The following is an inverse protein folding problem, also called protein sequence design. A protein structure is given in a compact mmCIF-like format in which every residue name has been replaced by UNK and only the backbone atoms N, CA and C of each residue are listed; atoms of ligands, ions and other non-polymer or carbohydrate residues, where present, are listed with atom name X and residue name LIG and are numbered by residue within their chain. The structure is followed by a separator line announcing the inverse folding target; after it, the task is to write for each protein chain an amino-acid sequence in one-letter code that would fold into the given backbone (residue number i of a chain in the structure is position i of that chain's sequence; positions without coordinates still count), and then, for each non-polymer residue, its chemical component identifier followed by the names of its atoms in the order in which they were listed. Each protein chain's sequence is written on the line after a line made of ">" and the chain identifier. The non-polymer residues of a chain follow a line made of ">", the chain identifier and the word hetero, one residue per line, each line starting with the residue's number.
data_IF_351098111716
#
_entry.id   IF_351098111716
#
_cell.length_a   1.000
_cell.length_b   1.000
_cell.length_c   1.000
_cell.angle_alpha   90.00
_cell.angle_beta   90.00
_cell.angle_gamma   90.00
#
_symmetry.space_group_name_H-M   'P 1'
#
loop_
_entity.id
_entity.type
_entity.pdbx_description
1 polymer ?
#
# COMPACT_ATOMS: atom_id res chain seq x y z
N UNK A 1 4.55 -6.04 -6.46
CA UNK A 1 4.61 -6.71 -5.05
C UNK A 1 4.67 -8.27 -5.23
N UNK A 2 4.22 -8.72 -6.13
CA UNK A 2 4.22 -10.41 -6.12
C UNK A 2 5.78 -10.89 -6.43
N UNK A 3 6.42 -10.52 -7.70
CA UNK A 3 7.70 -10.57 -8.12
C UNK A 3 9.05 -10.50 -7.30
N UNK A 4 8.61 -9.27 -6.67
CA UNK A 4 9.73 -8.45 -5.15
C UNK A 4 9.56 -9.93 -4.70
N UNK A 5 8.46 -10.71 -4.06
CA UNK A 5 8.64 -11.76 -3.10
C UNK A 5 8.55 -12.87 -3.36
N UNK A 6 8.08 -13.47 -5.12
CA UNK A 6 8.84 -13.91 -5.30
C UNK A 6 10.20 -14.12 -5.96
N UNK A 7 11.20 -13.11 -5.92
CA UNK A 7 12.48 -12.98 -6.25
C UNK A 7 12.93 -13.80 -4.34
N UNK A 8 12.15 -12.69 -3.35
CA UNK A 8 12.74 -13.49 -2.41
C UNK A 8 12.72 -14.52 -1.66
N UNK A 9 11.78 -15.46 -2.31
CA UNK A 9 11.55 -16.66 -2.45
C UNK A 9 12.01 -17.39 -3.29
N UNK A 10 12.68 -17.25 -4.32
CA UNK A 10 13.77 -17.97 -5.05
C UNK A 10 15.27 -17.97 -4.30
N UNK A 11 15.82 -17.15 -3.25
CA UNK A 11 16.69 -17.84 -2.90
C UNK A 11 16.32 -18.78 -1.50
N UNK A 12 15.36 -19.70 -1.56
CA UNK A 12 14.96 -20.52 -0.45
C UNK A 12 14.83 -21.99 -1.47
N UNK A 13 15.26 -22.93 -1.07
CA UNK A 13 14.69 -24.13 -1.54
C UNK A 13 12.94 -24.35 -1.91
N UNK A 14 12.79 -24.48 -3.23
CA UNK A 14 11.15 -24.05 -3.80
C UNK A 14 10.65 -25.53 -3.10
N UNK A 15 11.12 -26.27 -2.48
CA UNK A 15 10.48 -27.97 -1.95
C UNK A 15 9.54 -27.13 -1.00
N UNK A 16 9.63 -26.36 0.27
CA UNK A 16 9.25 -26.11 1.36
C UNK A 16 8.03 -25.37 1.83
N UNK A 17 7.59 -24.88 0.68
CA UNK A 17 6.05 -23.95 0.03
C UNK A 17 4.93 -23.93 -1.09
N UNK A 18 3.93 -24.23 -0.54
CA UNK A 18 3.04 -24.79 -1.46
C UNK A 18 2.48 -23.11 -1.29
N UNK A 19 2.17 -22.64 -2.85
CA UNK A 19 1.40 -21.71 -2.60
C UNK A 19 0.00 -21.88 -2.90
N UNK A 20 -1.02 -21.91 -1.86
CA UNK A 20 -3.01 -22.10 -2.34
C UNK A 20 -3.58 -21.07 -2.24
N UNK A 21 -4.48 -20.90 -2.70
CA UNK A 21 -5.66 -20.21 -3.15
C UNK A 21 -6.58 -19.80 -2.00
N UNK A 22 -6.70 -18.44 -1.64
CA UNK A 22 -7.34 -18.39 -0.45
C UNK A 22 -8.68 -19.30 -0.17
N UNK A 23 -9.38 -19.17 -1.24
CA UNK A 23 -10.91 -19.67 -1.34
C UNK A 23 -10.88 -21.25 -1.19
N UNK A 24 -9.45 -21.40 -1.70
CA UNK A 24 -9.35 -23.28 -0.85
C UNK A 24 -8.87 -23.80 -0.02
N UNK A 25 -8.72 -22.84 1.08
CA UNK A 25 -7.95 -23.11 2.22
C UNK A 25 -8.57 -22.44 3.56
N UNK A 26 -9.32 -21.18 3.29
CA UNK A 26 -10.09 -20.34 3.80
C UNK A 26 -11.18 -21.05 4.85
N UNK A 27 -11.22 -20.97 6.08
CA UNK A 27 -12.41 -21.62 6.99
C UNK A 27 -13.88 -20.46 6.61
N UNK A 28 -14.90 -21.25 7.17
CA UNK A 28 -16.42 -20.27 7.12
C UNK A 28 -16.07 -19.77 8.83
N UNK A 29 -15.91 -20.45 9.82
CA UNK A 29 -15.63 -19.73 11.43
C UNK A 29 -14.42 -18.60 10.96
N UNK A 30 -13.90 -18.67 10.13
CA UNK A 30 -12.39 -17.95 10.49
C UNK A 30 -13.01 -16.15 9.49
N UNK A 31 -13.47 -16.39 8.76
CA UNK A 31 -14.27 -15.82 8.32
C UNK A 31 -15.42 -15.40 9.15
N UNK A 32 -16.02 -15.31 9.90
CA UNK A 32 -17.59 -15.14 10.50
C UNK A 32 -16.60 -14.61 11.31
N UNK A 33 -15.89 -14.93 12.73
CA UNK A 33 -15.34 -14.30 13.59
C UNK A 33 -14.38 -13.18 13.01
N UNK A 34 -13.54 -13.10 11.53
CA UNK A 34 -12.96 -11.44 11.57
C UNK A 34 -13.95 -10.98 11.05
N UNK A 35 -15.24 -10.88 10.41
CA UNK A 35 -16.45 -10.43 9.76
C UNK A 35 -16.91 -9.56 11.32
N UNK A 36 -17.22 -10.42 12.06
CA UNK A 36 -17.55 -9.69 13.23
C UNK A 36 -17.20 -9.08 14.25
N UNK A 37 -15.50 -8.95 14.57
CA UNK A 37 -14.79 -8.76 14.85
C UNK A 37 -14.17 -7.23 14.40
N UNK A 38 -13.98 -7.23 12.98
CA UNK A 38 -14.72 -6.05 12.36
C UNK A 38 -15.76 -4.93 12.15
N UNK A 39 -17.25 -6.05 12.20
CA UNK A 39 -18.58 -4.78 12.51
C UNK A 39 -18.33 -4.53 14.10
N UNK A 40 -18.13 -5.15 14.59
CA UNK A 40 -17.84 -4.54 16.03
C UNK A 40 -16.87 -3.61 16.52
N UNK A 41 -15.90 -3.63 15.83
CA UNK A 41 -14.53 -2.16 16.08
C UNK A 41 -15.27 -1.20 14.76
N UNK A 42 -16.37 -1.38 13.93
CA UNK A 42 -17.07 -0.52 12.88
C UNK A 42 -17.96 0.19 13.58
N UNK A 43 -19.02 -0.15 14.35
CA UNK A 43 -20.45 -0.15 15.12
C UNK A 43 -19.87 0.60 16.52
N UNK A 44 -18.93 -0.31 17.32
CA UNK A 44 -18.69 0.43 18.71
C UNK A 44 -17.31 1.21 18.57
N UNK A 45 -16.65 1.15 17.61
CA UNK A 45 -15.10 1.38 17.58
C UNK A 45 -15.19 2.84 17.85
N UNK A 46 -14.18 3.62 18.46
CA UNK A 46 -14.09 4.59 18.64
C UNK A 46 -13.39 5.06 17.79
N UNK A 47 -12.51 4.85 16.83
CA UNK A 47 -11.78 5.47 16.06
C UNK A 47 -12.38 5.40 14.29
N UNK A 48 -13.76 4.56 14.33
CA UNK A 48 -14.66 4.48 13.41
C UNK A 48 -15.53 5.35 12.98
N UNK A 49 -15.73 6.31 14.27
CA UNK A 49 -16.97 7.38 14.12
C UNK A 49 -16.60 8.03 12.78
N UNK A 50 -17.78 8.09 11.95
CA UNK A 50 -18.04 8.60 11.00
C UNK A 50 -18.10 8.06 8.98
N UNK A 51 -17.15 6.73 9.63
CA UNK A 51 -16.47 5.51 8.38
C UNK A 51 -18.28 4.96 8.04
N UNK A 52 -18.28 5.21 6.88
CA UNK A 52 -19.31 4.98 5.92
C UNK A 52 -18.85 2.94 5.70
N UNK A 53 -20.18 2.52 5.01
CA UNK A 53 -20.04 1.28 5.01
C UNK A 53 -19.29 1.11 4.04
N UNK A 54 -18.73 1.98 2.45
CA UNK A 54 -17.93 1.24 1.30
C UNK A 54 -16.41 1.78 2.15
N UNK A 55 -15.88 2.46 2.97
CA UNK A 55 -14.81 2.62 3.57
C UNK A 55 -14.62 1.32 4.61
N UNK A 56 -15.65 1.73 5.28
CA UNK A 56 -15.33 0.15 6.41
C UNK A 56 -15.33 -1.02 5.38
N UNK A 57 -15.55 -1.33 4.33
CA UNK A 57 -15.70 -2.85 3.60
C UNK A 57 -13.67 -2.57 3.01
N UNK A 58 -13.65 -1.43 1.91
CA UNK A 58 -12.56 -1.34 1.89
C UNK A 58 -11.07 -1.28 2.74
N UNK A 59 -11.34 -0.44 4.25
CA UNK A 59 -10.36 0.03 5.15
C UNK A 59 -10.36 -1.00 6.48
N UNK A 60 -11.18 -1.55 6.91
CA UNK A 60 -11.25 -2.41 8.12
C UNK A 60 -12.01 -4.10 7.77
N UNK A 61 -12.97 -4.25 6.81
CA UNK A 61 -13.48 -5.78 6.51
C UNK A 61 -12.23 -6.69 6.33
N UNK A 62 -11.24 -6.14 5.79
CA UNK A 62 -10.55 -7.22 4.98
C UNK A 62 -9.95 -8.08 5.59
N UNK A 63 -10.03 -9.39 5.56
CA UNK A 63 -9.52 -10.60 6.28
C UNK A 63 -8.15 -10.94 7.14
N UNK A 64 -7.43 -10.31 5.88
CA UNK A 64 -5.95 -10.12 5.90
C UNK A 64 -5.61 -8.68 5.74
N UNK A 65 -4.53 -8.34 6.38
CA UNK A 65 -3.31 -7.40 5.82
C UNK A 65 -2.46 -7.42 4.81
N UNK A 66 -1.94 -8.41 4.77
CA UNK A 66 -1.35 -8.67 3.56
C UNK A 66 -1.17 -9.74 2.36
N UNK A 67 -0.79 -10.06 1.27
CA UNK A 67 -0.40 -11.24 0.83
C UNK A 67 0.07 -12.44 1.43
N UNK A 68 -0.06 -13.52 1.22
CA UNK A 68 0.46 -14.69 2.42
C UNK A 68 0.56 -14.60 3.94
N UNK A 69 -0.72 -13.97 3.87
CA UNK A 69 -0.83 -14.06 5.37
C UNK A 69 -1.36 -15.13 6.19
N UNK A 70 -1.01 -15.98 7.30
CA UNK A 70 -1.94 -16.68 7.49
C UNK A 70 -3.15 -16.57 8.00
N UNK A 71 -3.98 -16.95 8.29
CA UNK A 71 -5.20 -17.67 8.02
C UNK A 71 -5.24 -17.70 10.15
N UNK A 72 -4.71 -16.67 11.16
CA UNK A 72 -5.20 -16.54 12.70
C UNK A 72 -5.91 -15.68 12.86
N UNK A 73 -5.93 -15.52 13.88
CA UNK A 73 -6.67 -14.80 15.12
C UNK A 73 -6.02 -13.24 15.26
N UNK A 74 -5.26 -12.57 13.87
CA UNK A 74 -4.84 -11.76 14.30
C UNK A 74 -5.23 -10.80 14.77
N UNK A 75 -6.86 -10.42 14.73
CA UNK A 75 -7.37 -8.90 15.11
C UNK A 75 -6.97 -8.88 16.77
N UNK A 76 -7.32 -10.01 17.40
CA UNK A 76 -7.46 -10.16 18.82
C UNK A 76 -5.88 -10.28 19.29
N UNK A 77 -4.96 -11.00 18.59
CA UNK A 77 -3.60 -10.92 19.12
C UNK A 77 -2.98 -9.76 19.13
N UNK A 78 -3.38 -8.95 17.57
CA UNK A 78 -2.38 -8.08 17.96
C UNK A 78 -3.47 -6.36 18.62
N UNK A 79 -4.62 -6.66 19.25
CA UNK A 79 -5.32 -5.60 19.73
C UNK A 79 -4.53 -5.14 21.46
N UNK A 80 -4.02 -6.04 21.76
CA UNK A 80 -3.61 -5.70 23.35
C UNK A 80 -1.81 -4.76 22.56
N UNK A 81 -1.67 -4.80 21.93
CA UNK A 81 -0.33 -4.13 21.49
C UNK A 81 -0.04 -2.49 21.19
N UNK A 82 0.17 -1.28 22.31
CA UNK A 82 0.06 -0.44 22.65
C UNK A 82 -1.21 0.32 23.33
N UNK A 83 -1.57 -0.69 24.15
CA UNK A 83 -2.84 -1.10 24.84
C UNK A 83 -2.59 0.12 26.20
N UNK A 84 -1.88 0.03 26.53
CA UNK A 84 -0.60 0.78 27.59
C UNK A 84 -0.71 1.97 27.82
N UNK A 85 0.06 2.49 26.32
CA UNK A 85 0.05 3.92 25.83
C UNK A 85 -1.47 4.50 24.79
N UNK A 86 -2.62 3.63 24.93
CA UNK A 86 -4.23 4.08 24.72
C UNK A 86 -4.76 4.02 26.09
N UNK A 87 -4.48 3.26 26.72
CA UNK A 87 -5.50 3.47 28.44
C UNK A 87 -5.08 4.53 29.64
N UNK A 88 -3.48 4.93 29.50
CA UNK A 88 -3.18 5.84 30.07
C UNK A 88 -4.43 7.88 29.44
N UNK A 89 -5.04 7.25 28.69
CA UNK A 89 -6.03 8.14 27.87
C UNK A 89 -6.57 8.77 29.52
N UNK A 90 -6.60 9.15 30.35
CA UNK A 90 -7.34 9.39 31.03
C UNK A 90 -8.44 10.64 30.29
N UNK A 91 -9.61 10.62 31.30
CA UNK A 91 -10.95 10.70 30.64
C UNK A 91 -10.60 12.30 30.46
N UNK A 92 -9.62 12.98 30.45
CA UNK A 92 -9.84 14.43 31.17
C UNK A 92 -8.95 15.14 29.49
N UNK A 93 -8.22 14.10 28.93
CA UNK A 93 -7.32 14.43 27.81
C UNK A 93 -8.14 14.79 26.82
N UNK A 94 -8.26 16.29 26.28
CA UNK A 94 -9.04 16.59 25.18
C UNK A 94 -8.12 16.36 23.67
N UNK A 95 -6.72 15.87 23.97
CA UNK A 95 -5.91 15.75 23.20
C UNK A 95 -6.13 14.13 22.35
N UNK A 96 -6.32 13.57 22.89
CA UNK A 96 -6.09 11.79 23.24
C UNK A 96 -7.32 10.95 22.39
N UNK A 97 -8.42 12.24 21.91
CA UNK A 97 -9.87 12.00 21.64
C UNK A 97 -9.88 11.68 20.21
N UNK A 98 -8.68 12.23 19.25
CA UNK A 98 -9.04 11.98 17.56
C UNK A 98 -8.54 11.17 17.33
N UNK A 99 -8.34 10.75 16.13
CA UNK A 99 -7.76 9.37 16.11
C UNK A 99 -6.38 9.76 15.60
N UNK A 100 -6.33 10.98 15.02
CA UNK A 100 -4.70 11.61 14.87
C UNK A 100 -4.24 11.56 15.97
N UNK A 101 -4.11 11.58 17.16
CA UNK A 101 -3.21 11.66 18.36
C UNK A 101 -3.52 9.92 18.66
N UNK A 102 -4.66 9.19 18.47
CA UNK A 102 -4.14 7.93 18.82
C UNK A 102 -3.15 7.26 17.89
N UNK A 103 -3.26 7.37 16.44
CA UNK A 103 -2.33 7.06 15.95
C UNK A 103 -0.66 7.39 16.23
N UNK A 104 -0.46 8.85 16.28
CA UNK A 104 0.75 9.51 17.25
C UNK A 104 1.06 8.10 17.95
N UNK A 105 0.38 8.47 18.66
CA UNK A 105 0.74 7.74 20.29
C UNK A 105 1.16 5.76 20.27
N UNK A 106 0.43 5.28 18.83
CA UNK A 106 0.27 3.88 18.47
C UNK A 106 1.93 3.75 17.80
N UNK A 107 2.19 4.44 17.00
CA UNK A 107 3.14 4.83 16.09
C UNK A 107 4.61 5.08 16.89
N UNK A 108 4.51 5.78 17.90
CA UNK A 108 5.54 6.35 18.64
C UNK A 108 6.26 5.07 19.43
N UNK A 109 4.80 4.47 19.94
CA UNK A 109 5.04 3.37 20.20
C UNK A 109 5.71 2.25 19.95
N UNK A 110 4.91 1.70 18.69
CA UNK A 110 5.64 1.14 17.58
C UNK A 110 7.20 0.67 17.29
N UNK A 111 7.23 2.13 16.85
CA UNK A 111 8.55 2.32 17.17
C UNK A 111 10.08 2.12 17.93
N UNK A 112 9.63 2.41 18.94
CA UNK A 112 10.38 2.14 20.43
C UNK A 112 10.59 0.69 20.54
N UNK A 113 9.20 0.02 20.81
CA UNK A 113 8.82 -1.48 21.11
C UNK A 113 8.56 -2.62 19.95
N UNK A 114 8.23 -1.93 19.09
CA UNK A 114 7.78 -3.61 17.61
C UNK A 114 8.71 -3.41 16.71
N UNK A 115 8.69 -2.04 15.93
CA UNK A 115 9.39 -1.64 14.78
C UNK A 115 11.10 -1.17 15.43
N UNK A 116 11.56 -1.84 15.63
CA UNK A 116 13.45 -1.81 16.28
C UNK A 116 13.81 -2.00 15.42
N UNK A 117 15.02 -0.80 15.16
CA UNK A 117 15.99 -0.80 13.93
C UNK A 117 16.95 -1.66 14.54
N UNK A 118 16.86 -3.26 13.56
CA UNK A 118 17.59 -4.02 13.72
C UNK A 118 18.56 -4.20 12.73
N UNK A 119 20.20 -4.09 13.19
CA UNK A 119 21.23 -4.18 12.02
C UNK A 119 21.47 -5.21 11.12
N UNK A 120 20.19 -6.54 11.71
CA UNK A 120 20.02 -7.89 10.82
C UNK A 120 19.15 -7.81 9.00
N UNK A 121 19.26 -7.57 8.23
CA UNK A 121 17.87 -7.97 7.20
C UNK A 121 17.68 -9.54 7.63
N UNK A 122 16.37 -9.73 7.89
CA UNK A 122 15.35 -10.85 8.44
C UNK A 122 15.02 -11.03 7.16
N UNK A 123 15.22 -12.80 6.43
CA UNK A 123 14.65 -12.96 5.20
C UNK A 123 13.26 -13.60 4.87
N UNK A 124 12.38 -13.66 6.24
CA UNK A 124 11.06 -14.38 6.06
C UNK A 124 10.00 -13.78 6.17
N UNK A 125 9.66 -12.66 5.96
CA UNK A 125 8.97 -11.90 6.69
C UNK A 125 7.59 -12.39 6.10
N UNK A 126 7.14 -12.77 5.02
CA UNK A 126 5.65 -13.01 3.82
C UNK A 126 5.13 -14.02 4.62
N UNK A 127 5.13 -15.50 5.44
CA UNK A 127 5.20 -16.50 4.67
C UNK A 127 4.28 -16.81 6.51
N UNK A 128 4.39 -16.23 7.35
CA UNK A 128 4.15 -15.81 9.01
C UNK A 128 3.27 -15.85 9.11
N UNK A 129 2.73 -16.26 10.43
CA UNK A 129 1.43 -15.57 11.45
C UNK A 129 1.70 -14.01 11.20
N UNK A 130 0.92 -13.12 11.20
CA UNK A 130 1.03 -11.70 11.96
C UNK A 130 1.75 -11.25 12.95
N UNK A 131 1.44 -12.12 14.07
CA UNK A 131 2.21 -12.38 15.21
C UNK A 131 3.77 -12.59 15.47
N UNK A 132 4.23 -13.16 14.40
CA UNK A 132 5.20 -13.54 14.22
C UNK A 132 6.21 -12.60 13.75
N UNK A 133 5.65 -12.11 12.90
CA UNK A 133 6.14 -10.59 11.62
C UNK A 133 6.45 -9.47 12.37
N UNK A 134 5.28 -8.86 13.71
CA UNK A 134 5.51 -7.83 14.76
C UNK A 134 6.40 -8.26 15.20
N UNK A 135 7.27 -9.46 15.82
CA UNK A 135 8.40 -9.50 16.44
C UNK A 135 9.35 -9.37 15.75
N UNK A 136 9.63 -9.32 14.19
CA UNK A 136 10.75 -9.69 13.36
C UNK A 136 11.18 -8.36 13.31
N UNK A 137 12.38 -7.59 13.70
CA UNK A 137 13.12 -6.80 13.12
C UNK A 137 13.22 -6.22 11.84
N UNK A 138 12.83 -5.13 11.06
CA UNK A 138 13.01 -4.55 9.66
C UNK A 138 13.17 -3.49 9.69
N UNK A 139 13.88 -3.60 8.94
CA UNK A 139 14.00 -1.24 8.42
C UNK A 139 13.42 -1.36 6.94
N UNK A 140 13.11 -2.04 6.13
CA UNK A 140 12.07 -1.91 5.10
C UNK A 140 10.62 -0.85 5.45
N UNK A 141 10.93 -0.36 4.57
CA UNK A 141 9.07 0.56 5.08
C UNK A 141 8.05 -0.54 4.76
N UNK A 142 8.05 -1.29 3.98
CA UNK A 142 7.00 -2.25 3.61
C UNK A 142 6.97 -3.08 5.11
N UNK A 143 7.68 -3.60 5.55
CA UNK A 143 7.32 -4.46 6.52
C UNK A 143 6.94 -3.61 8.04
N UNK A 144 7.66 -1.78 8.02
CA UNK A 144 7.08 -1.47 9.18
C UNK A 144 5.82 -0.59 8.75
N UNK A 145 5.19 -0.42 7.44
CA UNK A 145 3.91 -0.22 7.12
C UNK A 145 2.79 -1.23 6.95
N UNK A 146 3.27 -2.52 6.68
CA UNK A 146 2.41 -3.46 7.25
C UNK A 146 2.50 -3.82 8.44
N UNK A 147 3.12 -3.93 9.50
CA UNK A 147 2.96 -4.25 10.85
C UNK A 147 2.11 -3.04 11.22
N UNK A 148 2.61 -2.08 11.21
CA UNK A 148 1.36 -0.90 11.68
C UNK A 148 0.05 -0.80 11.06
N UNK A 149 -0.10 -1.01 9.83
CA UNK A 149 -1.57 -1.39 9.30
C UNK A 149 -2.63 -2.32 10.21
N UNK A 150 -1.62 -3.71 10.08
CA UNK A 150 -2.00 -4.43 11.05
C UNK A 150 -2.82 -4.45 12.63
N UNK A 151 -1.49 -3.78 13.34
CA UNK A 151 -2.11 -3.50 14.58
C UNK A 151 -2.80 -2.05 14.57
N UNK A 152 -2.94 -1.44 13.72
CA UNK A 152 -4.05 0.01 13.93
C UNK A 152 -4.95 -0.82 13.24
N UNK A 153 -5.84 -1.51 12.18
CA UNK A 153 -6.61 -2.01 11.98
C UNK A 153 -7.11 -2.79 13.18
N UNK A 154 -6.55 -3.60 14.05
CA UNK A 154 -7.02 -4.57 14.74
C UNK A 154 -7.45 -3.47 15.90
N UNK A 155 -7.28 -2.10 16.16
CA UNK A 155 -7.99 -1.53 16.94
C UNK A 155 -9.27 -0.93 16.59
N UNK A 156 -9.33 -1.08 15.29
CA UNK A 156 -10.63 -0.25 14.52
C UNK A 156 -10.35 1.11 14.30
N UNK A 157 -9.25 1.20 13.37
CA UNK A 157 -8.88 2.21 12.59
C UNK A 157 -9.06 1.58 11.18
N UNK A 158 -9.57 2.57 10.24
CA UNK A 158 -9.70 3.26 8.62
C UNK A 158 -8.72 3.10 8.49
N UNK A 159 -7.83 2.07 7.77
CA UNK A 159 -6.56 2.47 7.65
C UNK A 159 -6.19 1.64 5.95
N UNK A 160 -5.02 2.61 4.83
CA UNK A 160 -5.07 1.67 4.04
C UNK A 160 -3.29 1.68 3.84
N UNK A 161 -2.66 0.83 2.70
CA UNK A 161 -1.21 0.77 2.18
C UNK A 161 -1.38 1.83 1.49
N UNK A 162 -0.50 2.65 1.12
CA UNK A 162 -0.31 3.57 0.36
C UNK A 162 1.37 3.73 0.13
N UNK A 163 1.71 3.62 -1.97
CA UNK A 163 3.06 3.43 -1.94
C UNK A 163 3.02 4.27 -3.91
N UNK A 164 4.58 4.15 -3.31
CA UNK A 164 4.77 4.36 -5.40
C UNK A 164 5.90 3.55 -5.35
N UNK A 165 5.43 3.04 -6.79
CA UNK A 165 5.90 1.74 -7.45
C UNK A 165 7.28 1.93 -7.62
N UNK A 166 7.74 3.05 -8.03
CA UNK A 166 9.47 4.13 -8.08
C UNK A 166 9.01 5.48 -7.82
N UNK A 167 10.49 5.98 -7.21
CA UNK A 167 10.24 7.41 -7.23
C UNK A 167 10.89 8.02 -8.07
N UNK A 168 10.77 9.10 -8.77
CA UNK A 168 11.55 9.87 -9.67
C UNK A 168 12.64 10.24 -9.86
N UNK A 169 12.70 10.68 -8.10
CA UNK A 169 14.08 11.41 -7.86
C UNK A 169 15.10 10.81 -6.99
N UNK A 170 14.59 9.66 -6.34
CA UNK A 170 15.24 8.70 -5.46
C UNK A 170 15.18 7.16 -5.85
N UNK A 171 16.18 6.41 -5.68
CA UNK A 171 15.96 4.66 -5.97
C UNK A 171 15.41 4.52 -4.62
N UNK A 172 14.58 3.04 -5.45
CA UNK A 172 13.51 2.52 -4.99
C UNK A 172 12.24 2.45 -5.00
N UNK A 173 11.16 1.71 -4.49
CA UNK A 173 9.94 2.43 -4.09
C UNK A 173 9.44 2.70 -2.59
N UNK A 174 8.83 2.88 -2.31
CA UNK A 174 8.49 3.24 -0.83
C UNK A 174 6.94 3.00 -0.53
N UNK A 175 6.61 3.08 0.79
CA UNK A 175 4.88 2.96 0.78
C UNK A 175 5.09 3.53 2.67
N UNK A 176 4.16 3.66 3.06
CA UNK A 176 3.27 4.42 4.25
C UNK A 176 2.16 3.83 4.43
N UNK A 177 1.21 4.49 5.44
CA UNK A 177 0.07 4.44 5.93
C UNK A 177 -0.84 5.96 5.55
N UNK A 178 -1.88 5.25 5.25
CA UNK A 178 -2.88 6.67 5.15
C UNK A 178 -4.17 6.32 5.68
N UNK A 179 -4.33 7.14 6.70
CA UNK A 179 -5.11 6.77 7.62
C UNK A 179 -6.52 7.90 7.60
N UNK A 180 -7.74 7.31 7.52
CA UNK A 180 -8.48 8.12 7.22
C UNK A 180 -9.40 8.39 8.28
N UNK A 181 -9.82 9.81 9.02
CA UNK A 181 -9.63 10.73 9.94
C UNK A 181 -11.38 10.57 10.15
N UNK A 182 -11.80 11.40 8.94
CA UNK A 182 -13.14 11.29 8.49
C UNK A 182 -13.17 11.18 6.98
N UNK A 183 -14.75 11.91 6.86
CA UNK A 183 -14.85 11.21 4.71
C UNK A 183 -14.09 12.24 4.25
N UNK A 184 -13.38 13.03 4.61
CA UNK A 184 -12.44 14.11 3.59
C UNK A 184 -11.24 14.07 4.05
N UNK A 185 -10.91 13.54 4.92
CA UNK A 185 -9.61 13.96 5.73
C UNK A 185 -8.78 12.90 5.87
N UNK A 186 -7.48 12.73 5.66
CA UNK A 186 -6.51 11.57 5.97
C UNK A 186 -5.30 11.91 6.04
N UNK A 187 -4.65 11.24 7.45
CA UNK A 187 -3.74 11.16 7.69
C UNK A 187 -2.35 10.51 6.66
N UNK A 188 -1.03 11.02 6.58
CA UNK A 188 -0.13 10.07 6.23
C UNK A 188 0.69 9.92 7.34
N UNK A 189 1.49 8.51 7.77
CA UNK A 189 2.39 8.17 8.23
C UNK A 189 3.12 7.11 8.01
N UNK A 190 4.77 7.44 8.29
CA UNK A 190 5.25 5.92 8.05
C UNK A 190 5.34 5.12 8.96
N UNK A 191 5.29 3.82 9.10
CA UNK A 191 4.96 3.08 10.39
C UNK A 191 6.26 3.04 11.40
N UNK A 192 5.52 3.19 12.58
CA UNK A 192 6.81 4.14 13.45
C UNK A 192 6.89 5.44 13.24
N UNK A 193 6.41 6.16 12.96
CA UNK A 193 6.67 6.99 12.45
C UNK A 193 5.62 8.37 13.29
N UNK A 194 5.47 9.46 13.56
CA UNK A 194 4.87 10.70 13.78
C UNK A 194 3.96 10.74 12.12
N UNK A 195 2.44 11.10 12.73
CA UNK A 195 1.60 11.23 11.44
C UNK A 195 1.86 12.61 10.87
N UNK A 196 1.59 13.06 9.61
CA UNK A 196 1.19 14.14 9.36
C UNK A 196 0.12 14.24 8.64
N UNK A 197 -0.50 15.52 8.55
CA UNK A 197 -2.00 16.05 8.24
C UNK A 197 -1.71 16.39 6.48
N UNK A 198 -0.74 16.02 6.14
CA UNK A 198 -0.58 16.40 4.86
C UNK A 198 0.46 15.46 4.07
N UNK A 199 0.97 15.69 2.61
CA UNK A 199 1.37 14.60 1.80
C UNK A 199 2.78 14.89 2.17
N UNK A 200 3.31 13.93 2.19
CA UNK A 200 4.64 13.03 2.64
C UNK A 200 5.82 13.96 2.23
N UNK A 201 6.65 15.18 2.85
CA UNK A 201 7.61 15.69 2.76
C UNK A 201 7.06 16.99 1.92
N UNK A 202 7.14 17.80 2.31
CA UNK A 202 6.99 19.15 1.01
C UNK A 202 8.23 18.40 0.23
N UNK A 203 7.97 18.67 -1.31
CA UNK A 203 8.55 19.38 -2.11
C UNK A 203 9.20 17.48 -3.06
N UNK A 204 8.89 16.81 -2.44
CA UNK A 204 9.14 15.26 -2.81
C UNK A 204 8.40 15.30 -3.80
N UNK A 205 9.07 14.43 -5.17
CA UNK A 205 8.25 13.83 -6.35
C UNK A 205 7.83 12.59 -6.18
N UNK A 206 6.24 12.15 -6.44
CA UNK A 206 6.05 11.10 -6.27
C UNK A 206 5.45 9.67 -8.03
N UNK A 207 5.51 10.90 -8.53
CA UNK A 207 4.99 10.82 -9.86
C UNK A 207 3.98 10.27 -10.02
N UNK A 208 3.62 8.77 -9.14
CA UNK A 208 2.72 8.02 -9.38
C UNK A 208 2.19 7.53 -7.58
N UNK A 209 1.27 7.94 -7.10
CA UNK A 209 0.50 6.96 -5.81
C UNK A 209 -0.35 6.10 -5.81
N UNK A 210 -0.09 5.09 -5.35
CA UNK A 210 -0.96 4.30 -5.51
C UNK A 210 -1.38 3.36 -3.99
N UNK A 211 -2.91 2.90 -3.82
CA UNK A 211 -3.41 2.68 -2.57
C UNK A 211 -3.51 1.16 -2.72
N UNK A 212 -3.27 0.39 -2.17
CA UNK A 212 -3.35 -1.31 -1.76
C UNK A 212 -5.29 -1.45 -1.87
N UNK A 213 -5.98 -2.23 -2.80
CA UNK A 213 -7.05 -2.53 -2.44
C UNK A 213 -7.84 -3.99 -2.20
N UNK A 214 -8.92 -4.11 -2.11
CA UNK A 214 -9.12 -5.52 -1.77
C UNK A 214 -9.93 -5.70 -3.05
N UNK A 215 -11.01 -4.52 -3.67
CA UNK A 215 -10.97 -4.43 -5.17
C UNK A 215 -10.66 -4.49 -6.36
N UNK A 216 -10.79 -5.49 -6.81
CA UNK A 216 -9.85 -5.15 -8.26
C UNK A 216 -9.83 -4.17 -9.20
N UNK A 217 -9.05 -3.26 -9.61
CA UNK A 217 -9.22 -1.90 -10.60
C UNK A 217 -9.34 -3.31 -11.76
N UNK A 218 -10.44 -2.36 -12.72
CA UNK A 218 -11.22 -3.03 -13.82
C UNK A 218 -10.23 -2.42 -15.28
N UNK A 219 -9.25 -1.58 -15.10
CA UNK A 219 -8.40 -1.26 -16.10
C UNK A 219 -7.08 -1.98 -15.81
N UNK A 220 -6.63 -2.04 -14.57
CA UNK A 220 -5.54 -3.16 -14.45
C UNK A 220 -5.37 -4.74 -14.77
N UNK A 221 -7.03 -4.89 -14.16
CA UNK A 221 -7.66 -6.71 -15.12
C UNK A 221 -7.69 -6.43 -16.64
N UNK A 222 -8.02 -5.64 -17.21
CA UNK A 222 -8.17 -5.28 -19.17
C UNK A 222 -6.30 -5.42 -19.14
N UNK A 223 -5.89 -4.44 -18.83
CA UNK A 223 -4.54 -4.51 -19.11
C UNK A 223 -3.90 -5.94 -19.18
N UNK A 224 -4.16 -6.68 -18.03
CA UNK A 224 -3.56 -7.96 -17.46
C UNK A 224 -3.98 -9.36 -18.87
N UNK A 225 -5.32 -8.93 -19.19
CA UNK A 225 -5.91 -10.06 -20.31
C UNK A 225 -5.14 -9.63 -21.38
N UNK A 226 -5.29 -8.10 -21.85
CA UNK A 226 -5.02 -8.07 -23.18
C UNK A 226 -3.90 -7.76 -23.72
N UNK A 227 -2.97 -7.29 -23.02
CA UNK A 227 -1.94 -7.08 -23.43
C UNK A 227 -0.52 -8.56 -23.56
N UNK A 228 0.20 -8.64 -24.36
CA UNK A 228 0.79 -9.66 -24.73
C UNK A 228 2.09 -9.43 -23.39
N UNK A 229 2.76 -8.77 -23.09
CA UNK A 229 3.21 -8.84 -21.58
C UNK A 229 2.77 -7.24 -20.89
N UNK A 230 2.80 -7.66 -19.74
CA UNK A 230 2.05 -6.81 -18.69
C UNK A 230 3.59 -6.55 -18.21
N UNK A 231 4.00 -5.20 -17.51
CA UNK A 231 5.60 -4.98 -16.69
C UNK A 231 4.97 -5.46 -15.44
N UNK A 232 5.76 -6.23 -14.29
CA UNK A 232 5.80 -6.48 -13.17
C UNK A 232 4.69 -6.04 -12.02
N UNK A 233 5.24 -4.32 -12.20
CA UNK A 233 4.66 -3.35 -11.43
C UNK A 233 3.40 -2.93 -11.50
N UNK A 234 3.14 -3.60 -12.81
CA UNK A 234 1.46 -3.58 -13.00
C UNK A 234 0.74 -4.73 -13.25
N UNK A 235 1.27 -5.94 -12.70
CA UNK A 235 0.37 -7.21 -12.39
C UNK A 235 -0.50 -7.17 -11.74
N UNK A 236 -0.27 -6.46 -10.30
CA UNK A 236 -1.21 -6.86 -9.22
C UNK A 236 -2.38 -5.62 -9.63
N UNK A 237 -3.79 -6.05 -9.78
CA UNK A 237 -5.14 -5.68 -9.93
C UNK A 237 -5.55 -4.99 -9.06
N UNK A 238 -5.32 -5.41 -7.78
CA UNK A 238 -5.39 -4.50 -6.05
C UNK A 238 -4.98 -3.56 -5.57
N UNK A 239 -4.78 -2.46 -6.87
CA UNK A 239 -4.46 -1.15 -6.39
C UNK A 239 -5.22 0.04 -7.22
N UNK A 240 -4.99 0.74 -6.48
CA UNK A 240 -6.22 2.09 -7.22
C UNK A 240 -5.22 3.62 -7.00
N UNK A 241 -5.24 4.00 -8.14
CA UNK A 241 -4.31 5.18 -8.58
C UNK A 241 -5.37 6.37 -7.46
N UNK A 242 -4.24 7.12 -6.29
CA UNK A 242 -4.50 7.88 -5.72
C UNK A 242 -3.65 9.34 -5.38
N UNK A 243 -3.07 9.53 -6.71
CA UNK A 243 -1.98 10.64 -7.23
C UNK A 243 -2.79 11.79 -6.36
N UNK A 244 -3.84 11.93 -6.69
CA UNK A 244 -4.59 13.26 -6.26
C UNK A 244 -5.24 13.28 -5.15
N UNK A 245 -4.76 12.76 -4.18
CA UNK A 245 -4.63 12.84 -2.55
C UNK A 245 -3.63 13.61 -2.13
N UNK A 246 -2.40 13.10 -3.02
CA UNK A 246 -1.23 13.88 -2.37
C UNK A 246 -0.19 14.67 -3.37
N UNK A 247 -0.75 15.14 -4.78
CA UNK A 247 -0.32 16.51 -5.24
C UNK A 247 -1.27 16.59 -6.22
N UNK A 248 -0.85 17.69 -6.67
CA UNK A 248 -1.61 18.52 -8.00
C UNK A 248 -1.24 17.45 -9.15
N UNK A 249 -2.20 17.83 -9.85
CA UNK A 249 -1.74 16.19 -10.97
C UNK A 249 -1.95 17.05 -12.50
N UNK A 250 -1.95 16.48 -13.68
CA UNK A 250 -2.09 16.98 -14.98
C UNK A 250 -2.50 15.84 -15.65
N UNK A 251 -2.92 15.80 -17.13
CA UNK A 251 -3.02 14.68 -17.44
C UNK A 251 -2.20 15.33 -18.61
N UNK A 252 -0.95 14.52 -18.91
CA UNK A 252 -0.09 14.77 -20.18
C UNK A 252 -0.63 14.28 -21.65
N UNK A 253 -0.75 14.76 -22.85
CA UNK A 253 -0.55 14.30 -24.21
C UNK A 253 0.91 13.85 -24.32
N UNK A 254 1.11 12.66 -24.93
CA UNK A 254 2.52 12.97 -25.83
C UNK A 254 2.30 12.09 -27.21
N UNK A 255 2.57 12.97 -28.09
CA UNK A 255 2.46 12.86 -29.79
C UNK A 255 3.51 11.21 -29.56
N UNK A 256 2.99 10.18 -30.66
CA UNK A 256 3.46 8.88 -30.91
C UNK A 256 3.98 9.09 -31.66
N UNK A 257 5.89 9.44 -31.75
CA UNK A 257 6.94 9.41 -32.39
C UNK A 257 6.84 8.07 -33.60
N UNK A 258 6.52 8.46 -35.03
CA UNK A 258 6.02 7.87 -35.99
C UNK A 258 7.75 6.43 -36.47
N UNK A 259 7.48 5.58 -35.42
CA UNK A 259 8.78 4.35 -36.07
C UNK A 259 8.08 3.11 -36.30
N UNK A 260 9.17 2.46 -36.95
CA UNK A 260 8.38 1.20 -37.29
C UNK A 260 7.74 0.34 -36.05
N UNK A 261 6.34 0.90 -36.04
CA UNK A 261 5.24 0.16 -35.23
C UNK A 261 5.35 -1.48 -35.45
N UNK A 262 5.85 -2.11 -34.73
CA UNK A 262 5.13 -3.89 -34.70
C UNK A 262 3.70 -3.56 -34.21
N UNK A 263 3.01 -4.49 -35.23
CA UNK A 263 1.24 -3.58 -35.98
C UNK A 263 0.08 -3.93 -34.04
N UNK A 264 0.67 -4.35 -32.97
CA UNK A 264 -0.11 -4.92 -32.00
C UNK A 264 0.43 -4.18 -31.11
N UNK A 265 0.77 -3.11 -30.48
CA UNK A 265 0.51 -2.79 -29.10
C UNK A 265 -0.47 -2.12 -28.93
N UNK A 266 -1.56 -1.96 -28.05
CA UNK A 266 -2.72 -1.81 -27.20
C UNK A 266 -2.30 -0.60 -26.16
N UNK A 267 -1.23 -1.03 -25.73
CA UNK A 267 -1.40 0.07 -24.42
C UNK A 267 0.35 0.59 -24.12
N UNK A 268 0.63 1.91 -23.96
CA UNK A 268 1.85 2.37 -23.51
C UNK A 268 2.31 3.04 -21.97
N UNK A 269 3.14 2.61 -21.91
CA UNK A 269 3.88 2.50 -20.19
C UNK A 269 4.51 3.82 -19.88
N UNK A 270 4.44 4.57 -18.84
CA UNK A 270 5.08 5.86 -18.52
C UNK A 270 6.03 5.37 -17.50
N UNK A 271 7.13 5.61 -17.48
CA UNK A 271 8.19 4.65 -17.06
C UNK A 271 9.36 5.95 -16.30
N UNK A 272 10.04 5.35 -14.87
CA UNK A 272 11.21 5.90 -14.44
C UNK A 272 12.49 5.10 -14.81
N UNK A 273 13.18 5.82 -15.09
CA UNK A 273 14.23 5.19 -15.65
C UNK A 273 15.50 5.13 -13.93
N UNK A 274 15.79 4.20 -13.69
CA UNK A 274 16.62 3.61 -12.23
C UNK A 274 17.49 2.45 -12.37
N UNK A 275 18.47 2.08 -11.68
CA UNK A 275 19.41 1.47 -12.00
C UNK A 275 19.67 0.65 -13.12
N UNK A 276 20.06 1.75 -14.27
CA UNK A 276 20.01 1.51 -15.74
C UNK A 276 18.68 0.61 -16.33
N UNK A 277 17.35 0.75 -15.58
CA UNK A 277 16.40 0.21 -16.25
C UNK A 277 15.28 1.07 -15.93
N UNK A 278 14.13 0.85 -16.59
CA UNK A 278 13.08 1.58 -16.81
C UNK A 278 12.05 1.19 -16.66
N UNK A 279 11.57 1.54 -15.15
CA UNK A 279 10.90 0.84 -14.45
C UNK A 279 9.33 1.57 -14.71
N UNK A 280 8.20 0.93 -15.36
CA UNK A 280 6.88 1.31 -15.36
C UNK A 280 6.36 2.01 -14.23
N UNK A 281 5.78 2.79 -14.03
CA UNK A 281 4.91 3.50 -12.99
C UNK A 281 3.32 3.59 -13.08
N UNK A 282 3.00 4.09 -14.49
CA UNK A 282 1.61 3.44 -15.30
C UNK A 282 0.87 3.59 -16.59
N UNK A 283 0.18 2.90 -16.84
CA UNK A 283 -0.09 2.70 -18.58
C UNK A 283 -1.31 3.60 -19.09
N UNK A 284 -1.15 3.34 -20.66
CA UNK A 284 -2.43 3.99 -21.25
C UNK A 284 -2.47 3.27 -22.36
N UNK A 285 -4.32 3.25 -22.48
CA UNK A 285 -4.72 2.31 -23.77
C UNK A 285 -4.40 3.22 -24.86
N UNK A 286 -3.69 2.47 -26.33
CA UNK A 286 -3.71 3.88 -27.24
C UNK A 286 -4.98 3.62 -28.20
N UNK A 287 -5.62 4.58 -28.08
CA UNK A 287 -6.70 4.85 -28.67
C UNK A 287 -6.04 5.30 -29.96
N UNK A 288 -6.15 6.25 -30.34
CA UNK A 288 -5.07 7.28 -31.40
C UNK A 288 -4.28 6.45 -31.51
N UNK A 289 -3.87 6.96 -32.94
CA UNK A 289 -2.34 6.37 -33.68
C UNK A 289 -1.49 8.04 -33.43
N UNK A 290 -1.80 8.70 -33.39
CA UNK A 290 -0.96 10.02 -32.59
C UNK A 290 -0.90 10.60 -31.29
N UNK A 291 -1.33 10.00 -30.84
CA UNK A 291 -0.99 10.68 -29.30
C UNK A 291 -1.69 9.76 -28.27
N UNK A 292 -1.18 9.25 -26.87
CA UNK A 292 -1.05 9.02 -25.83
C UNK A 292 -1.18 10.05 -24.89
N UNK A 293 -2.07 9.98 -24.00
CA UNK A 293 -2.68 10.38 -22.75
C UNK A 293 -2.30 9.58 -21.52
N UNK A 294 -2.04 9.79 -20.21
CA UNK A 294 -1.89 9.23 -19.08
C UNK A 294 -2.50 10.31 -18.30
N UNK A 295 -2.90 9.65 -17.04
CA UNK A 295 -4.07 10.12 -16.38
C UNK A 295 -3.29 10.76 -15.20
N UNK A 296 -3.84 11.96 -14.07
CA UNK A 296 -3.40 11.98 -12.39
C UNK A 296 -1.79 11.87 -12.57
N UNK A 297 -0.87 12.43 -13.50
CA UNK A 297 0.38 12.32 -13.12
C UNK A 297 1.21 13.68 -12.67
N UNK A 298 1.60 13.45 -11.45
CA UNK A 298 2.05 14.95 -10.57
C UNK A 298 2.77 15.62 -11.33
N UNK A 299 2.51 17.04 -11.75
CA UNK A 299 3.55 18.12 -12.25
C UNK A 299 4.33 18.43 -11.97
N UNK A 300 5.02 18.06 -10.99
CA UNK A 300 6.88 18.49 -10.91
C UNK A 300 7.19 17.29 -11.64
N UNK A 301 6.56 15.91 -11.32
CA UNK A 301 7.33 14.89 -12.03
C UNK A 301 7.83 14.91 -13.45
N UNK A 302 6.76 15.35 -14.59
CA UNK A 302 7.17 15.97 -16.00
C UNK A 302 8.35 16.98 -16.16
N UNK A 303 9.16 17.33 -15.29
CA UNK A 303 10.29 18.69 -15.16
C UNK A 303 11.47 17.83 -15.34
N UNK A 304 11.23 16.38 -14.91
CA UNK A 304 12.61 15.70 -14.65
C UNK A 304 12.47 14.60 -15.92
N UNK A 305 11.66 14.69 -16.73
CA UNK A 305 11.56 13.60 -17.93
C UNK A 305 12.63 14.20 -18.89
N UNK A 306 14.10 14.07 -18.89
CA UNK A 306 15.15 14.19 -20.31
C UNK A 306 14.67 13.40 -21.02
N UNK A 307 14.26 13.62 -21.81
CA UNK A 307 14.22 12.13 -23.46
C UNK A 307 15.78 11.51 -23.31
N UNK A 308 15.67 10.10 -23.33
CA UNK A 308 16.71 9.78 -24.30
C UNK A 308 17.50 10.29 -25.05
N UNK A 309 19.19 11.12 -24.55
CA UNK A 309 19.95 11.11 -25.95
C UNK A 309 20.47 9.87 -26.11
N UNK A 310 19.68 9.40 -27.77
CA UNK A 310 20.53 8.57 -28.59
C UNK A 310 22.14 8.35 -28.20
N UNK A 311 22.49 7.23 -28.11
CA UNK A 311 24.02 6.76 -27.86
C UNK A 311 24.76 7.10 -29.69
#
# INVERSE_FOLDING_TARGET
>A
LGDVYKRQLLEFPSDDFEFKEDYSVIKADYLIQSIDAAFDDWQQGRWARGITFDEFCEYMLPYKCVEFQAFDDWRNVLKPIANDTLGDFSYNDIWNKTPYHAAEAINIKLRDTVIVDLKKPLKWHALYKVPFWCNIPSNSCETRTNTALAIMRSKGFAVSYDFVLQWPTKAHAHSWLSILIDHDRRMVCEGGHEPFLAALRPGECKGKVYRRTYSPNSALVRLNKEAGSVPSTLRNVFIKDVTDEYATTIDPVFPVLSGKRERKERYAYLAVFDNAKWIPICFSEIKDSKQIAFDKIEKLSLIHISEPTRP
#
